data_IF_847846278934
#
_entry.id   IF_847846278934
#
_cell.length_a   1.000
_cell.length_b   1.000
_cell.length_c   1.000
_cell.angle_alpha   90.00
_cell.angle_beta   90.00
_cell.angle_gamma   90.00
#
_symmetry.space_group_name_H-M   'P 1'
#
loop_
_entity.id
_entity.type
_entity.pdbx_description
1 polymer ?
#
# COMPACT_ATOMS: atom_id res chain seq x y z
N UNK A 1 -18.04 9.50 6.55
CA UNK A 1 -16.90 9.45 5.14
C UNK A 1 -17.80 9.32 4.10
N UNK A 2 -17.11 9.60 2.86
CA UNK A 2 -17.70 9.60 1.59
C UNK A 2 -18.47 7.96 1.61
N UNK A 3 -17.14 7.14 1.46
CA UNK A 3 -17.41 5.97 1.03
C UNK A 3 -18.58 4.88 2.08
N UNK A 4 -18.37 5.21 3.16
CA UNK A 4 -19.29 4.58 3.73
C UNK A 4 -20.83 4.95 3.52
N UNK A 5 -21.02 6.69 3.36
CA UNK A 5 -22.29 6.93 2.94
C UNK A 5 -22.57 6.40 1.52
N UNK A 6 -21.83 5.92 0.62
CA UNK A 6 -22.19 5.79 -0.83
C UNK A 6 -22.38 4.29 -0.27
N UNK A 7 -22.57 3.36 0.73
CA UNK A 7 -22.17 1.59 0.71
C UNK A 7 -21.23 1.09 0.09
N UNK A 8 -20.16 1.65 0.36
CA UNK A 8 -18.79 1.20 -0.31
C UNK A 8 -18.21 0.80 0.67
N UNK A 9 -18.24 -0.83 0.44
CA UNK A 9 -17.33 -1.45 1.68
C UNK A 9 -15.80 -2.05 1.21
N UNK A 10 -15.09 -1.98 0.21
CA UNK A 10 -14.09 -2.22 0.16
C UNK A 10 -13.22 -0.95 -0.66
N UNK A 11 -12.06 -0.41 0.25
CA UNK A 11 -11.24 0.82 -0.25
C UNK A 11 -9.92 0.14 -0.40
N UNK A 12 -9.38 0.59 -1.43
CA UNK A 12 -7.75 1.24 -1.47
C UNK A 12 -7.16 2.10 -1.05
N UNK A 13 -6.11 2.06 -0.50
CA UNK A 13 -5.19 3.38 -0.04
C UNK A 13 -4.28 3.36 -0.46
N UNK A 14 -3.24 4.26 -0.98
CA UNK A 14 -2.14 4.45 -1.42
C UNK A 14 -1.91 5.34 -0.29
N UNK A 15 -0.56 4.62 0.34
CA UNK A 15 0.03 5.79 1.54
C UNK A 15 1.52 5.07 0.88
N UNK A 16 2.70 5.47 2.17
CA UNK A 16 4.17 5.28 2.00
C UNK A 16 4.44 4.63 2.76
N UNK A 17 6.11 3.80 2.23
CA UNK A 17 6.38 2.56 2.97
C UNK A 17 6.76 3.25 4.91
N UNK A 18 6.50 2.44 5.26
CA UNK A 18 6.31 2.38 7.00
C UNK A 18 6.12 3.82 7.62
N UNK A 19 4.88 3.98 7.13
CA UNK A 19 4.10 5.55 7.55
C UNK A 19 3.91 5.58 8.93
N UNK A 20 3.70 4.18 9.37
CA UNK A 20 3.02 3.71 10.66
C UNK A 20 4.10 4.10 11.90
N UNK A 21 5.47 4.08 11.45
CA UNK A 21 6.70 4.38 12.40
C UNK A 21 7.19 5.24 11.92
N UNK A 22 7.17 6.37 13.06
CA UNK A 22 8.06 8.07 12.66
C UNK A 22 9.18 7.70 13.08
N UNK A 23 9.86 6.51 13.80
CA UNK A 23 11.36 6.65 13.63
C UNK A 23 11.99 6.22 12.25
N UNK A 24 11.07 5.64 11.44
CA UNK A 24 11.87 5.43 10.00
C UNK A 24 11.18 6.60 9.12
N UNK A 25 10.86 7.54 9.21
CA UNK A 25 10.32 8.61 8.35
C UNK A 25 11.80 9.73 7.64
N UNK A 26 11.72 9.56 6.00
CA UNK A 26 12.77 10.99 5.98
C UNK A 26 12.62 11.75 6.52
N UNK A 27 13.54 12.13 6.90
CA UNK A 27 13.18 14.10 7.30
C UNK A 27 13.25 15.17 6.51
N UNK A 28 12.95 14.64 5.43
CA UNK A 28 12.61 15.78 4.35
C UNK A 28 11.22 15.64 3.99
N UNK A 29 11.01 14.52 4.12
CA UNK A 29 9.59 14.28 4.09
C UNK A 29 8.29 14.52 5.33
N UNK A 30 8.95 14.52 6.40
CA UNK A 30 8.21 14.11 7.46
C UNK A 30 7.00 15.01 7.21
N UNK A 31 6.76 16.27 6.80
CA UNK A 31 4.73 16.29 6.66
C UNK A 31 4.31 15.57 5.73
N UNK A 32 4.94 15.16 4.61
CA UNK A 32 4.30 14.39 3.86
C UNK A 32 3.80 12.69 5.14
N UNK A 33 4.58 12.50 5.62
CA UNK A 33 4.13 11.18 6.26
C UNK A 33 3.25 11.22 7.50
N UNK A 34 3.70 12.91 8.34
CA UNK A 34 2.21 13.28 9.09
C UNK A 34 1.13 12.98 8.54
N UNK A 35 1.17 13.30 7.13
CA UNK A 35 -0.45 13.22 6.59
C UNK A 35 -0.65 12.00 6.29
N UNK A 36 0.18 10.87 5.61
CA UNK A 36 -0.33 9.16 5.80
C UNK A 36 -0.20 8.56 6.57
N UNK A 37 0.53 8.98 7.93
CA UNK A 37 0.29 8.83 9.42
C UNK A 37 -1.13 8.82 9.79
N UNK A 38 -1.59 9.79 9.55
CA UNK A 38 -3.18 10.62 10.22
C UNK A 38 -3.81 9.25 9.39
N UNK A 39 -3.72 9.64 7.92
CA UNK A 39 -4.99 8.85 6.65
C UNK A 39 -5.33 7.58 6.86
N UNK A 40 -4.01 6.71 7.33
CA UNK A 40 -3.61 5.39 8.08
C UNK A 40 -4.56 4.87 9.05
N UNK A 41 -4.09 5.65 9.49
CA UNK A 41 -4.97 5.36 11.30
C UNK A 41 -6.34 5.91 11.53
N UNK A 42 -6.65 7.18 10.38
CA UNK A 42 -8.00 7.22 10.31
C UNK A 42 -8.74 5.92 10.12
N UNK A 43 -8.01 5.64 8.92
CA UNK A 43 -8.91 4.61 7.85
C UNK A 43 -9.66 2.88 9.29
N UNK A 44 -7.96 2.74 9.52
CA UNK A 44 -7.80 1.82 10.18
C UNK A 44 -8.38 1.54 11.56
N UNK A 45 -8.85 2.74 12.73
CA UNK A 45 -9.61 2.73 13.44
C UNK A 45 -11.15 3.36 13.70
N UNK A 46 -11.04 3.98 12.89
CA UNK A 46 -12.63 5.20 13.10
C UNK A 46 -13.10 4.47 11.55
N UNK A 47 -12.91 3.12 10.96
CA UNK A 47 -13.87 2.92 9.53
C UNK A 47 -14.32 1.31 10.00
N UNK A 48 -15.59 1.10 9.51
CA UNK A 48 -15.23 -0.49 9.17
C UNK A 48 -15.32 -0.95 7.52
N UNK A 49 -14.28 -0.42 7.06
CA UNK A 49 -14.40 -0.45 5.64
C UNK A 49 -13.47 -1.90 5.70
N UNK A 50 -13.57 -2.25 4.76
CA UNK A 50 -12.50 -3.57 3.88
C UNK A 50 -11.55 -2.94 3.11
N UNK A 51 -10.74 -2.23 4.18
CA UNK A 51 -9.17 -1.85 3.18
C UNK A 51 -8.35 -2.35 3.20
N UNK A 52 -7.51 -2.23 2.05
CA UNK A 52 -6.05 -2.55 1.53
C UNK A 52 -5.13 -0.80 1.76
N UNK A 53 -4.18 -1.10 2.88
CA UNK A 53 -3.36 0.19 2.88
C UNK A 53 -2.10 0.16 2.05
N UNK A 54 -1.48 0.27 0.89
CA UNK A 54 -0.59 0.30 0.12
C UNK A 54 0.39 0.68 0.31
N UNK A 55 1.84 0.28 0.94
CA UNK A 55 2.97 1.77 1.61
C UNK A 55 3.85 0.93 0.24
N UNK A 56 4.09 1.92 -0.92
CA UNK A 56 5.34 1.58 -1.97
C UNK A 56 6.42 2.52 -1.29
N UNK A 57 8.07 1.69 -1.41
CA UNK A 57 9.02 2.81 -1.59
C UNK A 57 9.54 3.55 -2.55
N UNK A 58 10.59 4.11 -2.50
CA UNK A 58 10.73 5.13 -3.25
C UNK A 58 10.30 4.76 -4.69
N UNK A 59 9.12 6.07 -5.57
CA UNK A 59 8.72 5.59 -7.04
C UNK A 59 9.61 6.24 -7.88
N UNK A 60 9.44 5.38 -9.18
CA UNK A 60 10.24 5.97 -10.31
C UNK A 60 9.32 6.06 -11.50
N UNK A 61 9.85 6.13 -12.22
CA UNK A 61 9.32 6.68 -13.84
C UNK A 61 9.52 5.79 -15.18
N UNK A 62 10.31 4.55 -14.27
CA UNK A 62 10.41 3.65 -15.37
C UNK A 62 9.28 2.85 -15.72
N UNK A 63 9.77 1.89 -16.68
CA UNK A 63 8.48 1.11 -17.25
C UNK A 63 7.94 -0.08 -16.56
N UNK A 64 6.62 -0.08 -16.26
CA UNK A 64 6.29 -1.36 -15.42
C UNK A 64 7.35 -2.65 -15.94
N UNK A 65 7.62 -3.02 -14.47
CA UNK A 65 8.12 -4.49 -14.92
C UNK A 65 6.96 -5.89 -14.45
N UNK A 66 6.16 -5.69 -13.89
CA UNK A 66 4.50 -6.27 -13.58
C UNK A 66 4.93 -7.43 -12.36
N UNK A 67 6.16 -7.29 -11.48
CA UNK A 67 7.15 -7.71 -10.10
C UNK A 67 6.83 -7.40 -9.38
N UNK A 68 6.77 -7.31 -7.76
CA UNK A 68 7.01 -6.84 -7.23
C UNK A 68 7.55 -8.09 -5.85
N UNK A 69 7.66 -7.28 -4.64
CA UNK A 69 8.25 -8.10 -3.50
C UNK A 69 7.09 -7.74 -2.44
N UNK A 70 7.02 -8.25 -1.26
CA UNK A 70 6.36 -7.91 -0.34
C UNK A 70 7.50 -7.81 1.37
N UNK A 71 7.15 -6.63 1.70
CA UNK A 71 8.15 -6.74 3.29
C UNK A 71 9.19 -6.36 2.53
N UNK A 72 9.66 -5.25 2.31
CA UNK A 72 10.94 -5.13 1.52
C UNK A 72 12.05 -5.02 2.91
N UNK A 73 13.18 -5.57 2.60
CA UNK A 73 14.16 -5.29 3.80
C UNK A 73 15.68 -4.40 3.59
N UNK A 74 15.36 -3.72 3.08
CA UNK A 74 16.39 -2.74 1.97
C UNK A 74 15.89 -1.81 1.47
N UNK A 75 16.54 -0.17 1.73
CA UNK A 75 16.08 0.62 0.95
C UNK A 75 15.56 0.28 -0.84
N UNK A 76 15.37 0.44 -1.85
CA UNK A 76 14.70 0.05 -2.95
C UNK A 76 13.57 0.62 -3.11
N UNK A 77 13.41 0.81 -4.60
CA UNK A 77 12.13 1.46 -5.90
C UNK A 77 11.02 0.36 -6.23
N UNK A 78 10.63 1.44 -6.64
CA UNK A 78 9.34 0.73 -7.64
C UNK A 78 8.87 1.60 -8.30
N UNK A 79 8.55 1.13 -9.81
CA UNK A 79 7.86 2.06 -11.03
C UNK A 79 6.62 2.30 -10.32
N UNK A 80 6.21 3.43 -10.70
CA UNK A 80 4.72 3.90 -10.34
C UNK A 80 3.90 3.10 -11.04
N UNK A 81 4.06 2.65 -12.27
CA UNK A 81 3.01 2.03 -12.97
C UNK A 81 2.77 1.06 -12.45
N UNK A 82 3.94 0.03 -11.95
CA UNK A 82 3.85 -1.01 -10.85
C UNK A 82 2.84 -0.47 -9.92
N UNK A 83 2.83 0.20 -9.29
CA UNK A 83 2.22 0.76 -8.05
C UNK A 83 0.98 0.71 -8.20
N UNK A 84 0.12 1.67 -9.97
CA UNK A 84 -0.88 1.18 -10.10
C UNK A 84 -1.46 0.04 -10.35
N UNK A 85 -0.98 -0.60 -11.09
CA UNK A 85 -1.07 -1.85 -10.93
C UNK A 85 -1.44 -2.99 -9.55
N UNK A 86 -0.70 -2.62 -8.78
CA UNK A 86 -0.82 -3.12 -7.66
C UNK A 86 -2.30 -2.68 -6.67
N UNK A 87 -2.66 -1.65 -7.35
CA UNK A 87 -3.71 -1.08 -6.59
C UNK A 87 -5.18 -1.81 -6.97
N UNK A 88 -4.98 -1.82 -8.63
CA UNK A 88 -5.94 -2.61 -9.03
C UNK A 88 -6.21 -3.74 -8.85
N UNK A 89 -4.77 -4.58 -8.86
CA UNK A 89 -5.03 -6.27 -8.07
C UNK A 89 -5.25 -5.92 -6.47
N UNK A 90 -5.02 -5.03 -6.02
CA UNK A 90 -5.64 -5.37 -4.50
C UNK A 90 -7.26 -5.02 -4.60
N UNK A 91 -7.59 -4.91 -4.89
CA UNK A 91 -8.95 -4.38 -5.10
C UNK A 91 -9.73 -6.04 -5.32
N UNK A 92 -9.28 -6.78 -5.87
CA UNK A 92 -9.62 -8.13 -6.13
C UNK A 92 -9.16 -8.94 -6.11
N UNK A 93 -8.15 -8.47 -4.55
CA UNK A 93 -7.73 -9.77 -4.03
C UNK A 93 -7.78 -10.27 -2.68
N UNK A 94 -7.86 -11.25 -2.19
CA UNK A 94 -8.41 -11.41 -0.90
C UNK A 94 -7.65 -11.23 0.30
N UNK A 95 -7.16 -10.05 0.00
CA UNK A 95 -6.64 -9.53 1.88
C UNK A 95 -7.60 -8.37 1.95
N UNK A 96 -7.94 -8.55 3.56
CA UNK A 96 -8.93 -7.90 4.28
C UNK A 96 -8.41 -7.19 5.12
N UNK A 97 -8.97 -6.01 5.57
CA UNK A 97 -8.04 -4.91 6.95
C UNK A 97 -6.79 -5.13 6.99
N UNK A 98 -5.82 -4.89 6.03
CA UNK A 98 -4.26 -5.23 5.64
C UNK A 98 -3.59 -4.10 5.09
N UNK A 99 -2.61 -4.52 5.27
CA UNK A 99 -0.92 -3.45 5.09
C UNK A 99 -0.35 -3.91 4.65
N UNK A 100 0.23 -3.46 3.05
CA UNK A 100 1.09 -4.25 2.15
C UNK A 100 2.07 -3.50 2.39
N UNK A 101 3.58 -3.56 2.56
CA UNK A 101 4.83 -2.58 2.30
C UNK A 101 5.31 -3.48 0.46
N UNK A 102 5.40 -2.71 -0.54
CA UNK A 102 5.94 -3.04 -1.40
C UNK A 102 7.62 -2.87 -2.11
N UNK A 103 7.97 -3.44 -2.82
CA UNK A 103 9.15 -2.81 -3.61
C UNK A 103 9.24 -3.54 -5.10
N UNK A 104 9.86 -3.06 -6.20
CA UNK A 104 9.91 -3.90 -6.94
C UNK A 104 10.49 -5.20 -6.62
N UNK A 105 10.28 -6.73 -7.09
CA UNK A 105 10.76 -7.82 -6.90
C UNK A 105 10.55 -9.09 -8.67
N UNK A 106 10.21 -9.95 -7.55
CA UNK A 106 10.58 -11.43 -8.58
C UNK A 106 9.77 -12.11 -8.98
N UNK A 107 8.21 -11.35 -7.94
CA UNK A 107 6.84 -12.61 -7.85
C UNK A 107 6.06 -11.39 -8.73
N UNK A 108 5.11 -12.35 -9.75
CA UNK A 108 4.10 -11.34 -10.41
C UNK A 108 2.48 -10.91 -9.22
N UNK A 109 2.38 -9.45 -9.33
CA UNK A 109 2.07 -8.75 -8.56
C UNK A 109 0.56 -9.51 -8.16
N UNK A 110 -0.38 -10.27 -9.06
CA UNK A 110 -1.69 -10.57 -8.40
C UNK A 110 -1.16 -11.93 -7.66
N UNK A 111 -0.08 -12.80 -7.61
CA UNK A 111 0.20 -13.71 -6.76
C UNK A 111 0.87 -13.36 -6.12
N UNK A 112 1.92 -12.28 -5.97
CA UNK A 112 2.29 -11.37 -4.42
C UNK A 112 1.24 -10.99 -3.66
N UNK A 113 -0.08 -10.51 -4.04
CA UNK A 113 -0.83 -10.26 -2.83
C UNK A 113 -1.89 -11.42 -2.92
N UNK A 114 -1.67 -12.43 -3.37
CA UNK A 114 -2.52 -13.17 -3.04
C UNK A 114 -2.50 -13.71 -1.51
N UNK A 115 -3.36 -14.21 -0.68
CA UNK A 115 -3.33 -14.81 0.80
C UNK A 115 -3.09 -16.03 0.61
N UNK A 116 -2.02 -16.62 0.69
CA UNK A 116 -2.32 -18.23 0.99
C UNK A 116 -2.64 -19.00 2.45
N UNK A 117 -3.52 -19.80 2.37
CA UNK A 117 -4.18 -20.43 3.34
C UNK A 117 -3.77 -21.79 3.41
N UNK A 118 -3.28 -22.05 4.51
CA UNK A 118 -3.00 -23.76 4.83
C UNK A 118 -4.04 -24.37 5.37
#
# INVERSE_FOLDING_TARGET
>A
KAAERADISRFIMLSALDAEDPDKWPDQLHDYYIAKYYADEWLIHNTDLDYVIVQPTALTNDPAQGSITLQPQRPSTIPRADVADVLVAALDSNRHRDTVKIASGNEAIVKALHVWRQ
#
